data_IF_417624958441
#
_entry.id   IF_417624958441
#
_cell.length_a   1.000
_cell.length_b   1.000
_cell.length_c   1.000
_cell.angle_alpha   90.00
_cell.angle_beta   90.00
_cell.angle_gamma   90.00
#
_symmetry.space_group_name_H-M   'P 1'
#
loop_
_entity.id
_entity.type
_entity.pdbx_description
1 polymer ?
#
# COMPACT_ATOMS: atom_id res chain seq x y z
N UNK A 1 -15.12 -3.36 57.01
CA UNK A 1 -14.03 -4.09 57.97
C UNK A 1 -14.29 -5.27 57.42
N UNK A 2 -12.79 -5.49 56.85
CA UNK A 2 -11.85 -7.77 57.09
C UNK A 2 -12.57 -7.96 55.61
N UNK A 3 -12.35 -8.88 55.82
CA UNK A 3 -10.62 -9.17 55.06
C UNK A 3 -10.72 -10.13 53.48
N UNK A 4 -9.76 -9.70 52.80
CA UNK A 4 -9.41 -11.05 51.85
C UNK A 4 -9.76 -13.26 51.96
N UNK A 5 -10.00 -13.70 50.89
CA UNK A 5 -8.83 -14.38 50.46
C UNK A 5 -8.99 -14.78 49.28
N UNK A 6 -7.91 -14.55 48.31
CA UNK A 6 -7.50 -15.27 47.39
C UNK A 6 -6.95 -16.48 47.46
N UNK A 7 -7.37 -16.99 46.36
CA UNK A 7 -7.78 -19.02 45.51
C UNK A 7 -7.07 -18.63 44.37
N UNK A 8 -5.57 -18.57 44.63
CA UNK A 8 -4.94 -19.04 43.14
C UNK A 8 -4.44 -20.30 43.15
N UNK A 9 -5.28 -21.12 42.46
CA UNK A 9 -4.99 -22.63 41.74
C UNK A 9 -4.29 -23.06 40.83
N UNK A 10 -3.00 -23.18 41.26
CA UNK A 10 -2.14 -23.51 40.08
C UNK A 10 -2.51 -25.18 39.25
N UNK A 11 -2.31 -25.45 38.14
CA UNK A 11 -2.52 -26.54 37.45
C UNK A 11 -2.63 -27.00 36.55
N UNK A 12 -1.69 -27.60 35.32
CA UNK A 12 -2.41 -27.27 33.87
C UNK A 12 -2.69 -28.36 33.11
N UNK A 13 -3.58 -27.75 32.41
CA UNK A 13 -4.38 -28.38 31.17
C UNK A 13 -3.37 -28.59 29.90
N UNK A 14 -2.80 -29.79 30.21
CA UNK A 14 -2.18 -30.51 29.00
C UNK A 14 -2.45 -29.96 27.51
N UNK A 15 -1.84 -29.30 26.69
CA UNK A 15 -1.87 -28.59 25.33
C UNK A 15 -0.72 -29.59 24.54
N UNK A 16 -1.83 -30.09 23.81
CA UNK A 16 -0.04 -30.76 23.10
C UNK A 16 0.70 -30.01 22.01
N UNK A 17 2.19 -30.78 22.65
CA UNK A 17 3.12 -30.40 21.67
C UNK A 17 3.29 -30.02 19.98
N UNK A 18 2.65 -28.87 19.54
CA UNK A 18 2.69 -28.50 18.12
C UNK A 18 3.95 -27.36 18.94
N UNK A 19 4.65 -27.56 18.53
CA UNK A 19 5.94 -26.68 18.54
C UNK A 19 5.91 -27.00 17.27
N UNK A 20 6.12 -25.51 16.36
CA UNK A 20 5.92 -25.58 15.12
C UNK A 20 7.32 -26.07 14.54
N UNK A 21 7.80 -27.32 13.78
CA UNK A 21 8.66 -27.36 12.79
C UNK A 21 9.48 -26.79 13.16
N UNK A 22 10.92 -26.81 13.57
CA UNK A 22 11.71 -25.69 13.82
C UNK A 22 12.33 -25.51 12.48
N UNK A 23 12.22 -24.19 11.77
CA UNK A 23 12.85 -23.76 10.71
C UNK A 23 14.29 -23.90 10.96
N UNK A 24 15.03 -24.66 10.61
CA UNK A 24 16.13 -25.30 10.82
C UNK A 24 16.73 -24.11 10.71
N UNK A 25 18.01 -23.53 11.66
CA UNK A 25 18.72 -22.30 11.17
C UNK A 25 20.04 -23.03 10.64
N UNK A 26 20.39 -22.75 9.49
CA UNK A 26 21.01 -22.81 8.89
C UNK A 26 22.65 -23.55 9.97
N UNK A 27 22.35 -24.75 10.73
CA UNK A 27 24.03 -25.25 11.04
C UNK A 27 25.03 -25.02 10.50
N UNK A 28 25.75 -23.44 10.68
CA UNK A 28 26.97 -23.49 10.00
C UNK A 28 27.75 -24.22 8.96
N UNK A 29 27.71 -22.76 7.42
CA UNK A 29 29.05 -22.52 6.91
C UNK A 29 28.46 -21.50 5.91
N UNK A 30 27.36 -20.55 6.03
CA UNK A 30 27.54 -19.29 5.39
C UNK A 30 28.50 -18.28 5.71
N UNK A 31 29.29 -18.32 5.19
CA UNK A 31 29.55 -17.78 4.12
C UNK A 31 31.44 -17.74 3.57
N UNK A 32 31.94 -18.93 4.40
CA UNK A 32 33.17 -19.42 4.32
C UNK A 32 33.46 -19.94 3.30
N UNK A 33 32.63 -20.52 2.31
CA UNK A 33 33.12 -21.17 1.16
C UNK A 33 32.41 -19.90 -0.37
N UNK A 34 33.67 -19.27 -0.42
CA UNK A 34 33.08 -17.89 -1.55
C UNK A 34 31.91 -18.52 -2.31
N UNK A 35 31.38 -17.26 -3.19
CA UNK A 35 30.44 -17.85 -4.12
C UNK A 35 30.65 -18.25 -5.76
N UNK A 36 30.36 -19.54 -6.21
CA UNK A 36 30.49 -20.42 -7.53
C UNK A 36 30.95 -19.07 -8.64
N UNK A 37 30.02 -18.37 -8.91
CA UNK A 37 30.07 -17.24 -9.62
C UNK A 37 28.96 -15.88 -9.31
N UNK A 38 29.67 -14.59 -10.19
CA UNK A 38 28.17 -13.96 -9.80
C UNK A 38 26.82 -14.12 -9.22
N UNK A 39 26.11 -14.81 -10.43
CA UNK A 39 24.70 -14.59 -10.02
C UNK A 39 24.38 -15.76 -8.94
N UNK A 40 25.19 -16.66 -8.50
CA UNK A 40 24.52 -16.60 -7.06
C UNK A 40 24.90 -15.68 -6.03
N UNK A 41 26.07 -15.14 -6.13
CA UNK A 41 26.52 -14.08 -4.84
C UNK A 41 25.18 -12.85 -4.61
N UNK A 42 24.47 -12.45 -6.00
CA UNK A 42 23.95 -11.56 -6.24
C UNK A 42 22.20 -12.70 -5.78
N UNK A 43 22.12 -13.55 -5.78
CA UNK A 43 21.04 -14.19 -5.38
C UNK A 43 20.77 -14.38 -3.90
N UNK A 44 22.30 -14.46 -3.97
CA UNK A 44 22.07 -14.83 -1.96
C UNK A 44 21.98 -13.15 -1.25
N UNK A 45 22.31 -12.23 -1.89
CA UNK A 45 21.77 -10.89 -1.44
C UNK A 45 20.57 -10.50 -1.73
N UNK A 46 20.04 -10.92 -3.04
CA UNK A 46 18.48 -10.73 -3.09
C UNK A 46 17.48 -11.96 -2.36
N UNK A 47 18.00 -13.09 -1.65
CA UNK A 47 17.02 -13.54 -0.87
C UNK A 47 17.52 -12.85 0.97
N UNK A 48 18.64 -12.36 1.06
CA UNK A 48 18.72 -11.63 2.55
C UNK A 48 17.84 -10.32 2.06
N UNK A 49 17.50 -9.41 1.15
CA UNK A 49 16.51 -8.74 0.80
C UNK A 49 15.21 -8.90 1.30
N UNK A 50 15.00 -10.87 0.64
CA UNK A 50 13.92 -10.98 0.37
C UNK A 50 13.04 -11.03 1.62
N UNK A 51 14.32 -11.59 2.47
CA UNK A 51 14.00 -11.87 4.45
C UNK A 51 13.67 -10.54 5.16
N UNK A 52 14.25 -9.47 4.68
CA UNK A 52 14.13 -8.34 5.57
C UNK A 52 12.66 -7.46 4.67
N UNK A 53 12.75 -7.48 3.76
CA UNK A 53 10.85 -7.41 3.04
C UNK A 53 9.86 -7.91 4.05
N UNK A 54 10.16 -9.30 4.42
CA UNK A 54 9.00 -10.42 5.15
C UNK A 54 9.33 -10.15 6.84
N UNK A 55 10.33 -9.29 6.97
CA UNK A 55 10.42 -8.71 8.33
C UNK A 55 9.95 -7.64 8.65
N UNK A 56 10.10 -6.73 7.78
CA UNK A 56 8.92 -5.65 7.21
C UNK A 56 7.73 -5.75 7.64
N UNK A 57 7.10 -6.53 6.51
CA UNK A 57 5.79 -6.65 6.59
C UNK A 57 5.48 -7.54 8.32
N UNK A 58 6.34 -8.25 9.14
CA UNK A 58 5.93 -8.75 10.26
C UNK A 58 6.05 -7.92 11.37
N UNK A 59 6.74 -6.69 11.10
CA UNK A 59 6.92 -5.36 12.04
C UNK A 59 5.64 -4.73 12.13
N UNK A 60 5.17 -4.46 10.62
CA UNK A 60 3.85 -3.44 10.49
C UNK A 60 2.70 -4.28 11.33
N UNK A 61 2.24 -5.67 11.25
CA UNK A 61 1.40 -6.31 12.02
C UNK A 61 1.80 -6.31 13.11
N UNK A 62 2.89 -6.33 13.86
CA UNK A 62 2.95 -6.25 15.35
C UNK A 62 3.10 -4.84 15.71
N UNK A 63 3.66 -3.71 14.98
CA UNK A 63 2.96 -2.14 14.97
C UNK A 63 1.48 -2.42 15.35
N UNK A 64 0.72 -2.29 14.51
CA UNK A 64 -0.80 -2.28 14.46
C UNK A 64 -1.32 -2.85 15.40
N UNK A 65 -0.58 -4.39 15.98
CA UNK A 65 -1.01 -4.87 16.98
C UNK A 65 -1.06 -4.12 18.72
N UNK A 66 0.38 -3.73 18.30
CA UNK A 66 0.82 -2.93 20.05
C UNK A 66 -0.46 -1.51 20.04
N UNK A 67 -0.87 -0.93 18.32
CA UNK A 67 -1.56 -0.12 18.54
C UNK A 67 -2.95 -0.05 18.49
N UNK A 68 -3.54 -1.39 18.63
CA UNK A 68 -4.69 -1.90 19.06
C UNK A 68 -4.61 -1.81 20.12
N UNK A 69 -3.86 -2.98 20.98
CA UNK A 69 -4.15 -3.25 22.56
C UNK A 69 -3.30 -2.02 23.51
N UNK A 70 -2.74 -1.00 22.51
CA UNK A 70 -2.88 0.36 23.60
C UNK A 70 -4.33 1.15 23.24
N UNK A 71 -4.97 1.29 22.11
CA UNK A 71 -6.05 1.87 22.22
C UNK A 71 -7.44 1.28 23.24
N UNK A 72 -7.25 -0.23 23.58
CA UNK A 72 -8.15 -1.15 24.55
C UNK A 72 -7.92 -0.68 25.74
N UNK A 73 -6.62 0.25 26.08
CA UNK A 73 -6.11 0.44 27.60
C UNK A 73 -6.07 1.97 27.56
N UNK A 74 -7.26 2.97 27.62
CA UNK A 74 -7.03 4.53 27.59
C UNK A 74 -6.74 4.89 28.83
N UNK A 75 -6.93 4.15 29.87
CA UNK A 75 -6.74 4.69 31.15
C UNK A 75 -5.49 4.33 31.88
N UNK A 76 -4.47 3.30 30.85
CA UNK A 76 -2.85 3.33 31.49
C UNK A 76 -1.94 4.44 30.24
N UNK A 77 -2.34 4.98 29.57
CA UNK A 77 -1.91 5.63 28.74
C UNK A 77 -2.16 7.35 29.02
N UNK A 78 -3.07 7.85 29.96
CA UNK A 78 -3.45 9.14 30.62
C UNK A 78 -4.20 9.95 29.84
N UNK A 79 -4.91 8.82 28.57
CA UNK A 79 -5.39 9.96 27.55
C UNK A 79 -6.46 10.85 28.37
N UNK A 80 -6.65 12.44 28.04
CA UNK A 80 -7.73 13.28 28.39
C UNK A 80 -8.78 12.42 27.28
N UNK A 81 -10.39 12.65 27.58
CA UNK A 81 -11.04 12.76 26.48
C UNK A 81 -10.91 13.16 24.66
N UNK A 82 -10.02 12.14 24.26
CA UNK A 82 -9.58 12.74 22.99
C UNK A 82 -11.08 12.80 22.10
N UNK A 83 -10.97 14.06 21.53
CA UNK A 83 -12.38 13.57 20.00
C UNK A 83 -11.87 12.77 19.07
N UNK A 84 -12.56 12.26 18.40
CA UNK A 84 -12.15 11.05 17.64
C UNK A 84 -11.85 11.06 15.71
N UNK A 85 -11.03 12.49 16.10
CA UNK A 85 -10.71 12.73 14.92
C UNK A 85 -9.50 13.59 14.41
N UNK A 86 -8.00 13.77 15.53
CA UNK A 86 -6.99 13.61 15.97
C UNK A 86 -6.32 13.15 15.39
N UNK A 87 -5.55 13.32 14.77
CA UNK A 87 -3.89 12.29 14.65
C UNK A 87 -3.29 11.90 15.75
N UNK A 88 -3.82 13.24 17.04
CA UNK A 88 -3.11 12.73 18.49
C UNK A 88 -3.99 12.10 19.27
N UNK A 89 -4.68 11.00 18.38
CA UNK A 89 -5.20 9.64 18.79
C UNK A 89 -4.52 8.39 19.43
N UNK A 90 -2.95 8.67 19.06
CA UNK A 90 -2.01 7.94 19.74
C UNK A 90 -1.80 8.39 20.52
N UNK A 91 -1.47 7.45 22.08
CA UNK A 91 -1.31 7.42 23.32
C UNK A 91 0.76 8.25 23.21
N UNK A 92 1.02 9.45 23.91
CA UNK A 92 2.28 9.99 23.78
C UNK A 92 3.14 9.03 24.20
N UNK A 93 2.90 8.65 25.45
CA UNK A 93 3.74 7.53 25.81
C UNK A 93 3.75 6.03 24.82
N UNK A 94 2.59 5.91 24.10
CA UNK A 94 3.63 4.87 23.62
C UNK A 94 4.19 5.04 22.52
N UNK A 95 4.18 6.45 21.58
CA UNK A 95 5.05 6.58 20.99
C UNK A 95 6.08 7.28 21.11
N UNK A 96 6.77 7.57 22.36
CA UNK A 96 8.00 7.45 23.15
C UNK A 96 8.57 6.14 23.46
N UNK A 97 7.60 5.46 23.86
CA UNK A 97 8.64 4.23 24.53
C UNK A 97 8.94 3.25 22.76
N UNK A 98 8.19 3.41 22.06
CA UNK A 98 8.24 2.85 20.85
C UNK A 98 9.41 3.73 20.01
N UNK A 99 9.75 4.81 20.09
CA UNK A 99 11.01 5.96 19.17
C UNK A 99 12.17 5.52 20.52
N UNK A 100 12.00 5.13 21.64
CA UNK A 100 13.23 4.88 22.64
C UNK A 100 13.73 3.36 22.34
N UNK A 101 12.45 2.64 22.07
CA UNK A 101 13.24 1.00 22.04
C UNK A 101 13.86 1.17 20.24
N UNK A 102 13.01 1.75 19.28
CA UNK A 102 13.81 1.57 18.38
C UNK A 102 14.63 2.41 17.55
N UNK A 103 15.00 3.44 18.87
CA UNK A 103 16.40 4.83 18.78
C UNK A 103 15.95 5.04 17.56
N UNK A 104 14.85 5.82 17.35
CA UNK A 104 14.22 6.78 16.06
C UNK A 104 13.80 7.92 16.67
N UNK A 105 13.49 9.27 16.26
CA UNK A 105 12.79 10.03 16.36
C UNK A 105 11.49 9.58 16.51
N UNK A 106 10.57 10.53 17.21
CA UNK A 106 9.37 10.56 17.90
C UNK A 106 8.50 10.55 16.16
N UNK A 107 8.56 11.59 15.53
CA UNK A 107 8.19 11.80 14.85
C UNK A 107 8.02 10.12 13.31
N UNK A 108 9.44 9.80 13.68
CA UNK A 108 9.66 8.69 12.39
C UNK A 108 9.00 7.33 13.34
N UNK A 109 8.66 7.05 14.12
CA UNK A 109 7.84 5.88 15.29
C UNK A 109 6.30 6.44 14.39
N UNK A 110 5.66 7.39 15.11
CA UNK A 110 4.16 8.27 14.28
C UNK A 110 4.17 7.69 12.90
N UNK A 111 5.06 8.09 12.17
CA UNK A 111 4.91 7.87 10.65
C UNK A 111 5.17 6.31 10.53
N UNK A 112 5.72 5.42 11.49
CA UNK A 112 5.59 3.91 11.08
C UNK A 112 4.40 3.28 11.80
N UNK A 113 3.83 4.10 12.84
CA UNK A 113 2.35 3.36 13.47
C UNK A 113 1.73 3.66 12.29
N UNK A 114 1.10 4.69 11.55
CA UNK A 114 0.51 5.19 10.83
C UNK A 114 0.60 4.50 8.69
N UNK A 115 2.12 4.16 8.81
CA UNK A 115 2.30 3.30 7.84
C UNK A 115 2.05 1.73 7.82
N UNK A 116 2.26 1.56 9.26
CA UNK A 116 2.16 -0.08 9.92
C UNK A 116 -0.04 -0.11 9.83
N UNK A 117 -0.11 0.90 10.26
CA UNK A 117 -2.11 1.09 10.20
C UNK A 117 -2.16 0.87 8.86
N UNK A 118 -1.85 1.62 7.85
CA UNK A 118 -2.35 1.40 6.26
C UNK A 118 -2.44 -0.03 5.32
N UNK A 119 -0.94 -0.15 6.03
CA UNK A 119 -0.57 -1.41 5.67
C UNK A 119 -1.27 -2.68 5.72
N UNK A 120 -1.89 -3.04 7.34
CA UNK A 120 -2.45 -4.08 7.72
C UNK A 120 -4.09 -3.41 6.98
N UNK A 121 -4.93 -2.50 7.36
CA UNK A 121 -5.98 -2.46 6.80
C UNK A 121 -6.48 -1.63 5.82
N UNK A 122 -5.29 -0.90 5.13
CA UNK A 122 -5.82 -0.29 3.39
C UNK A 122 -5.41 -0.85 2.53
N UNK A 123 -4.04 -1.90 2.74
CA UNK A 123 -3.44 -2.31 1.34
C UNK A 123 -2.69 -3.82 2.15
N UNK A 124 -3.60 -4.51 1.97
CA UNK A 124 -3.87 -6.08 2.52
C UNK A 124 -2.70 -6.95 1.45
N UNK A 125 -2.77 -5.91 0.28
CA UNK A 125 -2.52 -7.31 -0.96
C UNK A 125 -0.31 -6.77 -0.76
N UNK A 126 -0.73 -5.10 -0.52
CA UNK A 126 1.01 -4.73 -0.77
C UNK A 126 1.58 -5.64 0.40
N UNK A 127 0.94 -5.65 1.69
CA UNK A 127 1.42 -6.59 3.20
C UNK A 127 1.58 -7.83 2.77
N UNK A 128 0.88 -8.46 1.79
CA UNK A 128 0.89 -9.86 1.50
C UNK A 128 1.95 -10.38 0.39
N UNK A 129 2.50 -9.07 -0.37
CA UNK A 129 3.28 -9.38 -1.18
C UNK A 129 4.77 -8.53 -0.36
N UNK A 130 4.76 -7.98 0.81
CA UNK A 130 6.10 -7.68 1.24
C UNK A 130 5.94 -8.94 2.10
N UNK A 131 5.17 -9.41 2.95
CA UNK A 131 5.98 -10.53 3.55
C UNK A 131 6.01 -12.16 2.50
N UNK A 132 5.64 -12.34 1.46
CA UNK A 132 6.41 -12.83 0.35
C UNK A 132 7.90 -12.61 0.25
N UNK A 133 8.39 -11.37 0.48
CA UNK A 133 9.35 -10.87 -0.31
C UNK A 133 9.53 -10.51 -1.98
N UNK A 134 8.53 -10.50 -2.11
CA UNK A 134 8.48 -10.09 -3.62
C UNK A 134 8.40 -8.68 -4.21
N UNK A 135 8.11 -8.03 -2.96
CA UNK A 135 8.58 -6.21 -3.11
C UNK A 135 9.22 -5.64 -2.20
N UNK A 136 10.19 -4.55 -1.44
CA UNK A 136 11.40 -4.16 -0.55
C UNK A 136 10.05 -3.27 -0.46
N UNK A 137 10.63 -2.87 1.19
CA UNK A 137 9.95 -1.64 1.84
C UNK A 137 9.77 -0.74 1.14
N UNK A 138 10.40 -0.08 0.61
CA UNK A 138 10.43 0.99 -0.50
C UNK A 138 9.59 1.01 -1.63
N UNK A 139 9.41 -0.29 -2.05
CA UNK A 139 8.09 -0.58 -3.12
C UNK A 139 6.45 -0.38 -2.49
N UNK A 140 6.40 -0.57 -1.12
CA UNK A 140 4.90 -0.80 0.16
C UNK A 140 5.34 1.04 -0.03
N UNK A 141 6.14 1.69 0.42
CA UNK A 141 6.20 3.02 0.99
C UNK A 141 5.26 4.08 -0.28
N UNK A 142 5.95 3.97 -1.79
CA UNK A 142 5.69 4.38 -2.76
C UNK A 142 4.62 4.03 -2.89
N UNK A 143 3.63 2.46 -2.85
CA UNK A 143 2.44 2.51 -3.25
C UNK A 143 1.41 2.89 -2.31
N UNK A 144 1.65 2.80 -0.58
CA UNK A 144 0.85 3.76 0.01
C UNK A 144 1.04 5.29 0.07
N UNK A 145 2.11 5.91 -0.80
CA UNK A 145 2.36 7.39 -0.76
C UNK A 145 1.47 8.03 -2.20
N UNK A 146 1.61 6.92 -3.38
CA UNK A 146 0.45 7.09 -4.57
C UNK A 146 -0.95 5.98 -4.28
N UNK A 147 -1.46 5.89 -3.45
CA UNK A 147 -2.20 5.55 -2.58
C UNK A 147 -3.16 5.89 -1.76
N UNK A 148 -2.91 7.39 -1.09
CA UNK A 148 -3.12 7.95 0.08
C UNK A 148 -4.42 9.04 -0.58
N UNK A 149 -4.88 9.22 0.48
CA UNK A 149 -6.57 10.45 0.10
C UNK A 149 -7.46 9.82 -0.98
N UNK A 150 -7.20 8.07 -1.63
CA UNK A 150 -7.89 7.70 -2.33
C UNK A 150 -8.59 7.30 -2.11
N UNK A 151 -10.23 7.19 -2.10
CA UNK A 151 -11.15 6.46 -2.22
C UNK A 151 -11.06 4.86 -1.86
N UNK A 152 -11.60 3.52 -1.45
CA UNK A 152 -11.35 2.77 -1.37
C UNK A 152 -11.19 1.91 -2.25
N UNK A 153 -12.15 1.90 -3.10
CA UNK A 153 -12.10 1.62 -4.61
C UNK A 153 -11.35 1.90 -5.58
N UNK A 154 -10.55 3.17 -5.62
CA UNK A 154 -9.75 3.48 -6.40
C UNK A 154 -8.37 2.93 -5.90
N UNK A 155 -8.24 2.89 -4.47
CA UNK A 155 -7.34 2.54 -3.69
C UNK A 155 -6.50 1.06 -4.53
N UNK A 156 -7.93 0.24 -4.16
CA UNK A 156 -7.64 -0.83 -4.79
C UNK A 156 -6.98 -1.27 -5.70
N UNK A 157 -8.22 -0.59 -6.83
CA UNK A 157 -7.63 -0.89 -8.18
C UNK A 157 -5.82 -0.15 -8.69
N UNK A 158 -5.34 0.91 -7.66
CA UNK A 158 -4.71 1.50 -7.68
C UNK A 158 -2.99 0.62 -7.44
N UNK A 159 -3.79 0.14 -5.84
CA UNK A 159 -2.46 -1.11 -5.29
C UNK A 159 -2.19 -2.14 -6.17
N UNK A 160 -3.13 -2.53 -7.05
CA UNK A 160 -3.32 -4.05 -7.98
C UNK A 160 -2.66 -3.59 -9.55
N UNK A 161 -2.73 -2.77 -9.52
CA UNK A 161 -1.63 -2.30 -10.98
C UNK A 161 -0.59 -1.85 -10.63
N UNK A 162 -0.24 -1.36 -9.12
CA UNK A 162 1.30 -1.19 -9.29
C UNK A 162 1.88 -2.42 -8.39
N UNK A 163 1.38 -3.03 -8.24
CA UNK A 163 1.60 -4.08 -7.56
C UNK A 163 2.51 -5.58 -8.52
N UNK A 164 1.49 -5.11 -9.59
CA UNK A 164 2.25 -5.87 -11.19
C UNK A 164 3.34 -5.51 -11.42
N UNK A 165 3.76 -4.03 -11.19
CA UNK A 165 4.90 -3.41 -11.79
C UNK A 165 6.29 -4.00 -11.12
N UNK A 166 5.70 -3.62 -9.33
CA UNK A 166 6.53 -3.69 -8.60
C UNK A 166 7.59 -4.75 -8.40
N UNK A 167 7.27 -5.81 -8.96
CA UNK A 167 7.74 -7.58 -8.80
C UNK A 167 8.78 -7.49 -10.18
N UNK A 168 9.04 -6.28 -11.17
CA UNK A 168 10.14 -6.20 -11.99
C UNK A 168 11.05 -4.91 -12.06
N UNK A 169 10.25 -3.46 -11.16
CA UNK A 169 11.15 -2.48 -11.39
C UNK A 169 11.60 -2.25 -9.98
N UNK A 170 12.17 -0.77 -10.19
CA UNK A 170 12.95 -0.23 -9.07
C UNK A 170 11.24 0.20 -8.35
N UNK A 171 12.02 0.81 -6.99
CA UNK A 171 11.22 1.90 -6.39
C UNK A 171 10.80 2.98 -7.36
N UNK A 172 12.00 3.73 -7.78
CA UNK A 172 11.75 4.76 -8.72
C UNK A 172 11.15 4.42 -9.83
N UNK A 173 11.48 3.05 -10.28
CA UNK A 173 10.42 3.08 -11.67
C UNK A 173 8.92 2.93 -11.26
N UNK A 174 8.68 2.61 -10.36
CA UNK A 174 7.23 2.11 -9.52
C UNK A 174 6.84 3.71 -9.15
N UNK A 175 7.81 4.65 -9.24
CA UNK A 175 7.02 6.09 -8.88
C UNK A 175 6.52 6.73 -10.00
N UNK A 176 7.29 6.07 -11.21
CA UNK A 176 7.22 7.00 -12.50
C UNK A 176 5.71 6.23 -13.11
N UNK A 177 5.68 5.12 -12.85
CA UNK A 177 4.44 4.43 -13.38
C UNK A 177 3.09 4.83 -12.44
N UNK A 178 3.30 4.66 -11.10
CA UNK A 178 2.02 5.71 -10.04
C UNK A 178 2.04 6.51 -10.80
N UNK A 179 3.15 8.05 -10.80
CA UNK A 179 2.57 9.19 -11.71
C UNK A 179 1.86 9.15 -12.55
N UNK A 180 1.79 8.53 -13.38
CA UNK A 180 1.45 7.94 -14.97
C UNK A 180 -0.21 7.89 -14.63
N UNK A 181 -0.17 6.80 -13.84
CA UNK A 181 -1.08 6.25 -13.08
C UNK A 181 -2.27 7.17 -12.92
N UNK A 182 -1.91 7.92 -11.63
CA UNK A 182 -2.62 9.36 -10.89
C UNK A 182 -2.86 10.21 -11.68
N UNK A 183 -2.38 10.66 -12.79
CA UNK A 183 -2.74 11.38 -14.14
C UNK A 183 -3.67 11.23 -14.97
N UNK A 184 -3.12 9.63 -15.38
CA UNK A 184 -4.28 9.06 -16.16
C UNK A 184 -6.09 9.52 -15.45
N UNK A 185 -5.89 8.94 -14.61
CA UNK A 185 -7.51 9.48 -13.65
C UNK A 185 -7.60 10.92 -13.12
N UNK A 186 -6.35 11.57 -13.32
CA UNK A 186 -7.26 13.21 -12.79
C UNK A 186 -6.96 13.85 -13.70
N UNK A 187 -7.06 13.13 -15.28
CA UNK A 187 -8.10 13.87 -16.41
C UNK A 187 -9.19 14.12 -16.16
N UNK A 188 -10.35 14.57 -17.06
CA UNK A 188 -11.58 15.01 -16.65
C UNK A 188 -11.62 13.78 -17.90
N UNK A 189 -12.45 12.44 -17.97
CA UNK A 189 -13.22 11.81 -18.83
C UNK A 189 -13.52 12.62 -20.16
N UNK A 190 -12.51 13.05 -21.11
CA UNK A 190 -12.87 13.73 -22.38
C UNK A 190 -14.28 12.91 -23.01
N UNK A 191 -15.63 13.87 -22.47
CA UNK A 191 -16.47 13.26 -23.68
C UNK A 191 -16.47 13.00 -24.78
N UNK A 192 -16.52 11.47 -25.16
CA UNK A 192 -16.37 11.22 -26.30
C UNK A 192 -17.83 11.82 -26.96
N UNK A 193 -17.68 12.98 -27.56
CA UNK A 193 -18.13 14.16 -28.47
C UNK A 193 -18.12 13.32 -29.49
N UNK A 194 -19.56 12.70 -29.88
CA UNK A 194 -19.83 11.90 -31.52
C UNK A 194 -19.52 12.83 -32.57
N UNK A 195 -18.16 12.38 -33.21
CA UNK A 195 -17.52 13.70 -34.33
C UNK A 195 -18.71 13.46 -35.47
N UNK A 196 -19.61 14.41 -35.16
CA UNK A 196 -20.85 14.43 -36.35
C UNK A 196 -19.93 14.84 -37.50
N UNK A 197 -19.67 13.97 -38.20
CA UNK A 197 -19.35 13.86 -39.76
C UNK A 197 -20.32 14.64 -40.64
N UNK A 198 -19.73 15.80 -41.70
CA UNK A 198 -20.73 16.45 -42.53
C UNK A 198 -22.06 15.47 -42.61
N UNK A 199 -22.82 15.91 -42.63
CA UNK A 199 -24.18 15.49 -43.48
C UNK A 199 -23.82 15.54 -44.68
N UNK A 200 -24.21 14.89 -46.02
CA UNK A 200 -24.06 14.98 -47.26
C UNK A 200 -25.88 15.09 -47.73
N UNK A 201 -25.72 17.04 -47.86
CA UNK A 201 -27.21 17.17 -48.22
C UNK A 201 -27.43 17.05 -49.37
N UNK A 202 -28.07 15.73 -49.51
CA UNK A 202 -29.23 15.32 -50.75
C UNK A 202 -29.99 16.85 -51.18
N UNK A 203 -29.99 17.24 -51.91
CA UNK A 203 -31.24 17.76 -52.60
C UNK A 203 -31.35 17.92 -53.89
N UNK A 204 -31.69 17.13 -54.44
CA UNK A 204 -32.31 16.80 -56.09
C UNK A 204 -33.57 17.52 -56.53
N UNK A 205 -34.04 17.73 -57.51
CA UNK A 205 -35.28 18.34 -58.05
C UNK A 205 -35.81 19.58 -57.89
N UNK A 206 -36.45 20.49 -58.73
CA UNK A 206 -37.31 19.92 -59.87
C UNK A 206 -37.18 21.27 -60.94
N UNK A 207 -37.20 21.43 -62.06
CA UNK A 207 -37.37 21.98 -63.24
C UNK A 207 -38.96 23.23 -63.28
N UNK A 208 -38.30 24.33 -63.75
CA UNK A 208 -39.15 24.73 -64.68
C UNK A 208 -38.81 25.76 -65.46
N UNK A 209 -39.02 25.67 -66.53
CA UNK A 209 -38.86 26.24 -68.11
C UNK A 209 -39.19 27.70 -68.07
N UNK A 210 -38.55 28.52 -68.99
CA UNK A 210 -38.84 29.66 -69.62
C UNK A 210 -37.58 30.18 -70.57
N UNK A 211 -37.49 30.18 -71.61
CA UNK A 211 -37.76 30.79 -72.70
C UNK A 211 -38.32 31.84 -73.54
N UNK A 212 -38.09 33.23 -74.52
CA UNK A 212 -37.04 33.31 -74.72
C UNK A 212 -37.11 35.29 -74.87
N UNK A 213 -36.40 36.01 -75.61
CA UNK A 213 -36.10 36.95 -76.53
C UNK A 213 -34.85 37.65 -76.54
N UNK A 214 -34.41 38.35 -77.79
CA UNK A 214 -33.82 39.53 -77.73
C UNK A 214 -32.56 39.49 -77.88
N UNK A 215 -32.03 39.53 -79.56
CA UNK A 215 -30.49 39.80 -79.61
C UNK A 215 -31.24 41.58 -79.96
N UNK A 216 -29.91 42.42 -80.85
CA UNK A 216 -28.40 42.66 -80.71
C UNK A 216 -28.06 44.19 -80.01
N UNK A 217 -26.51 44.36 -80.14
CA UNK A 217 -25.71 45.11 -80.78
C UNK A 217 -24.78 45.58 -79.92
N UNK A 218 -24.01 45.85 -80.64
CA UNK A 218 -23.10 46.12 -81.32
C UNK A 218 -21.74 45.52 -81.59
#
# INVERSE_FOLDING_TARGET
>A
MRSNKVLVTRGPANVPDQSPRGAAAPRGSGFAGGFANLTEAVDAVAAVDSLLASLAASRAVLMETVREWAADQPERFGAPEVEADDVAGLAPELVEQLAKALRMPEGSAVALIEESRALVHEHPRTLAALRGGHITHAHAQTILGYTDGLRRANRVALETRLLKHARTTTPGELSLVARTERERRLRPERSTEPRIGPRKGRSGRQRISASPTGRPTR
#
